data_IF_972105806001
#
_entry.id   IF_972105806001
#
_cell.length_a   1.000
_cell.length_b   1.000
_cell.length_c   1.000
_cell.angle_alpha   90.00
_cell.angle_beta   90.00
_cell.angle_gamma   90.00
#
_symmetry.space_group_name_H-M   'P 1'
#
loop_
_entity.id
_entity.type
_entity.pdbx_description
1 polymer ?
#
# COMPACT_ATOMS: atom_id res chain seq x y z
N UNK A 1 -11.14 -19.79 10.53
CA UNK A 1 -11.16 -19.41 9.02
C UNK A 1 -11.94 -18.18 9.19
N UNK A 2 -11.16 -16.96 8.58
CA UNK A 2 -12.48 -15.97 8.46
C UNK A 2 -12.07 -15.66 6.69
N UNK A 3 -12.59 -16.43 5.83
CA UNK A 3 -11.94 -16.43 4.14
C UNK A 3 -13.08 -15.59 3.38
N UNK A 4 -13.73 -14.57 3.32
CA UNK A 4 -14.69 -14.07 2.51
C UNK A 4 -14.44 -12.72 2.88
N UNK A 5 -14.39 -12.16 3.90
CA UNK A 5 -14.41 -10.86 3.77
C UNK A 5 -12.96 -10.25 3.94
N UNK A 6 -11.82 -10.47 4.10
CA UNK A 6 -10.28 -9.93 4.09
C UNK A 6 -10.08 -10.04 2.03
N UNK A 7 -10.93 -11.00 2.06
CA UNK A 7 -10.89 -11.38 0.13
C UNK A 7 -11.10 -10.31 -0.78
N UNK A 8 -12.60 -9.45 -0.19
CA UNK A 8 -12.92 -8.26 -0.29
C UNK A 8 -11.87 -7.00 -0.52
N UNK A 9 -11.04 -7.18 0.89
CA UNK A 9 -10.03 -5.97 0.64
C UNK A 9 -8.80 -6.66 -0.38
N UNK A 10 -8.40 -7.46 -0.31
CA UNK A 10 -7.62 -8.19 -1.50
C UNK A 10 -7.47 -7.88 -2.88
N UNK A 11 -8.68 -8.40 -3.11
CA UNK A 11 -9.48 -7.63 -4.35
C UNK A 11 -9.08 -6.41 -4.73
N UNK A 12 -9.63 -5.31 -4.02
CA UNK A 12 -9.54 -3.56 -4.02
C UNK A 12 -8.30 -3.52 -4.29
N UNK A 13 -6.99 -3.87 -3.31
CA UNK A 13 -5.61 -3.51 -3.74
C UNK A 13 -5.33 -3.97 -4.63
N UNK A 14 -5.29 -5.27 -5.08
CA UNK A 14 -4.98 -5.93 -6.76
C UNK A 14 -5.83 -4.57 -7.59
N UNK A 15 -6.75 -4.39 -7.88
CA UNK A 15 -7.43 -3.72 -8.58
C UNK A 15 -6.71 -2.76 -8.54
N UNK A 16 -6.59 -1.71 -7.64
CA UNK A 16 -5.69 -0.23 -7.55
C UNK A 16 -4.39 -0.88 -8.02
N UNK A 17 -3.59 -1.41 -7.50
CA UNK A 17 -2.34 -1.80 -7.70
C UNK A 17 -1.78 -2.35 -9.66
N UNK A 18 -3.18 -2.88 -10.19
CA UNK A 18 -3.25 -2.74 -11.57
C UNK A 18 -3.15 -1.50 -12.36
N UNK A 19 -3.39 -0.63 -11.90
CA UNK A 19 -3.07 0.51 -12.74
C UNK A 19 -2.74 1.49 -12.24
N UNK A 20 -1.38 1.03 -11.08
CA UNK A 20 -0.20 2.20 -10.95
C UNK A 20 0.64 1.80 -11.75
N UNK A 21 1.27 2.82 -12.00
CA UNK A 21 2.69 2.61 -12.68
C UNK A 21 3.89 2.17 -11.94
N UNK A 22 4.47 1.13 -12.56
CA UNK A 22 6.15 0.12 -12.21
C UNK A 22 7.06 1.29 -12.75
N UNK A 23 8.11 1.09 -11.61
CA UNK A 23 8.09 0.41 -10.43
C UNK A 23 7.56 1.38 -9.70
N UNK A 24 7.12 0.42 -8.82
CA UNK A 24 6.55 1.22 -7.23
C UNK A 24 7.35 2.50 -6.58
N UNK A 25 6.85 3.08 -6.32
CA UNK A 25 7.73 4.72 -5.16
C UNK A 25 7.45 3.86 -3.89
N UNK A 26 7.92 4.99 -3.05
CA UNK A 26 8.57 4.36 -1.56
C UNK A 26 7.31 4.41 -0.97
N UNK A 27 6.34 5.51 -1.64
CA UNK A 27 5.55 5.91 -0.88
C UNK A 27 4.24 5.05 -1.76
N UNK A 28 4.10 3.78 -2.00
CA UNK A 28 2.95 3.56 -3.28
C UNK A 28 1.64 2.80 -1.72
N UNK A 29 1.98 3.02 -0.81
CA UNK A 29 0.59 2.78 0.54
C UNK A 29 0.24 3.82 0.33
N UNK A 30 0.35 4.88 -0.10
CA UNK A 30 -0.11 6.16 0.28
C UNK A 30 -1.05 6.53 -1.51
N UNK A 31 -0.14 6.35 -2.58
CA UNK A 31 -0.80 6.29 -3.56
C UNK A 31 -2.12 5.55 -4.06
N UNK A 32 -1.82 4.00 -3.47
CA UNK A 32 -2.98 3.26 -3.31
C UNK A 32 -4.64 4.22 -2.71
N UNK A 33 -4.36 4.67 -1.70
CA UNK A 33 -5.12 5.07 -0.32
C UNK A 33 -5.64 6.55 -1.36
N UNK A 34 -4.79 6.95 -2.20
CA UNK A 34 -5.20 8.53 -3.10
C UNK A 34 -6.27 7.55 -3.87
N UNK A 35 -5.79 6.71 -4.72
CA UNK A 35 -6.36 6.19 -5.55
C UNK A 35 -7.97 5.55 -5.18
N UNK A 36 -8.08 4.99 -3.98
CA UNK A 36 -9.09 4.99 -3.93
C UNK A 36 -9.80 5.69 -3.56
N UNK A 37 -9.35 7.12 -2.55
CA UNK A 37 -10.44 8.17 -2.68
C UNK A 37 -10.84 8.83 -3.79
N UNK A 38 -9.68 9.07 -4.94
CA UNK A 38 -10.21 9.62 -6.31
C UNK A 38 -10.97 8.67 -6.91
N UNK A 39 -10.92 7.61 -6.62
CA UNK A 39 -12.19 6.63 -7.83
C UNK A 39 -13.47 6.50 -6.81
N UNK A 40 -14.80 6.69 -7.46
CA UNK A 40 -15.90 6.63 -6.73
C UNK A 40 -16.28 5.19 -6.87
N UNK A 41 -15.97 4.34 -7.61
CA UNK A 41 -16.63 2.93 -7.30
C UNK A 41 -15.81 2.33 -6.46
N UNK A 42 -13.80 2.62 -6.11
CA UNK A 42 -13.38 2.16 -5.10
C UNK A 42 -13.77 2.22 -3.54
N UNK A 43 -13.87 3.63 -3.85
CA UNK A 43 -14.53 4.53 -2.80
C UNK A 43 -15.39 4.24 -1.81
N UNK A 44 -16.83 3.66 -2.60
CA UNK A 44 -17.83 2.78 -2.40
C UNK A 44 -17.29 1.76 -1.74
N UNK A 45 -16.84 0.73 -2.53
CA UNK A 45 -15.82 -0.38 -2.26
C UNK A 45 -15.34 -0.40 -0.93
N UNK A 46 -14.67 0.07 -0.32
CA UNK A 46 -13.80 0.46 0.42
C UNK A 46 -14.48 1.15 1.81
N UNK A 47 -15.89 1.42 1.91
CA UNK A 47 -16.63 2.19 2.29
C UNK A 47 -17.80 0.63 3.23
N UNK A 48 -18.44 -0.22 1.46
CA UNK A 48 -18.81 -1.38 2.49
C UNK A 48 -18.15 -1.98 2.94
N UNK A 49 -16.68 -2.57 2.85
CA UNK A 49 -15.77 -2.98 3.29
C UNK A 49 -15.76 -2.40 5.11
N UNK A 50 -15.50 -1.13 4.88
CA UNK A 50 -15.39 -0.60 6.28
C UNK A 50 -16.55 -0.85 7.03
N UNK A 51 -18.15 -0.98 6.69
CA UNK A 51 -19.01 -1.30 6.92
C UNK A 51 -18.98 -2.72 7.64
N UNK A 52 -18.29 -3.26 7.09
CA UNK A 52 -18.83 -4.79 7.46
C UNK A 52 -17.70 -5.36 8.37
N UNK A 53 -15.96 -4.74 8.24
CA UNK A 53 -14.72 -5.01 8.81
C UNK A 53 -14.69 -4.08 10.10
N UNK A 54 -15.53 -3.25 10.09
CA UNK A 54 -14.82 -1.34 10.79
C UNK A 54 -13.07 -1.37 10.01
N UNK A 55 -12.99 0.07 9.68
CA UNK A 55 -12.20 0.83 9.34
C UNK A 55 -10.53 0.55 10.05
N UNK A 56 -10.60 0.43 11.32
CA UNK A 56 -9.43 -0.07 12.08
C UNK A 56 -9.13 -1.56 11.40
N UNK A 57 -9.94 -2.57 10.61
CA UNK A 57 -9.28 -3.79 10.52
C UNK A 57 -8.81 -3.68 9.05
N UNK A 58 -9.92 -2.69 8.31
CA UNK A 58 -9.55 -2.85 6.89
C UNK A 58 -8.44 -2.17 6.62
N UNK A 59 -7.68 -1.15 7.34
CA UNK A 59 -6.76 -0.13 6.91
C UNK A 59 -5.33 -0.87 6.79
N UNK A 60 -5.09 -1.40 8.52
CA UNK A 60 -3.78 -2.20 8.53
C UNK A 60 -3.86 -3.71 7.56
N UNK A 61 -4.90 -4.31 6.95
CA UNK A 61 -4.58 -4.87 6.00
C UNK A 61 -4.51 -3.88 4.64
N UNK A 62 -5.20 -3.10 4.16
CA UNK A 62 -4.67 -2.84 2.88
C UNK A 62 -3.25 -2.37 2.81
N UNK A 63 -2.59 -2.06 3.87
CA UNK A 63 -1.50 -1.82 4.16
C UNK A 63 0.08 -3.03 3.99
N UNK A 64 -0.57 -4.08 4.66
CA UNK A 64 0.34 -5.63 4.70
C UNK A 64 -0.29 -5.93 3.10
N UNK A 65 -1.63 -6.08 2.58
CA UNK A 65 -1.47 -6.27 1.45
C UNK A 65 -0.92 -5.50 0.12
N UNK A 66 -0.75 -4.03 0.46
CA UNK A 66 -0.25 -3.37 -0.32
C UNK A 66 1.77 -4.12 -0.41
N UNK A 67 2.41 -4.22 1.08
CA UNK A 67 3.21 -4.79 1.26
C UNK A 67 3.85 -6.16 0.29
N UNK A 68 2.71 -6.98 0.67
CA UNK A 68 2.66 -8.10 0.29
C UNK A 68 2.91 -8.31 -1.20
N UNK A 69 1.96 -7.68 -2.03
CA UNK A 69 1.57 -7.54 -3.43
C UNK A 69 2.32 -6.54 -4.13
N UNK A 70 3.43 -5.72 -3.43
CA UNK A 70 4.39 -4.91 -4.66
C UNK A 70 5.67 -5.71 -3.85
N UNK A 71 5.60 -6.89 -3.21
CA UNK A 71 7.30 -7.21 -2.47
C UNK A 71 8.23 -6.86 -1.61
N UNK A 72 7.54 -5.43 -1.05
CA UNK A 72 7.97 -4.50 0.08
C UNK A 72 8.50 -5.37 0.88
N UNK A 73 7.04 -6.19 1.52
CA UNK A 73 7.64 -7.06 2.73
C UNK A 73 8.95 -7.47 2.92
N UNK A 74 9.91 -7.88 1.20
CA UNK A 74 10.80 -8.37 1.48
C UNK A 74 12.26 -7.18 0.71
N UNK A 75 12.03 -6.34 0.98
CA UNK A 75 12.68 -4.91 0.60
C UNK A 75 12.95 -4.16 1.71
N UNK A 76 12.93 -5.06 2.87
CA UNK A 76 14.00 -4.45 4.17
C UNK A 76 15.22 -4.97 4.02
N UNK A 77 15.51 -5.35 3.11
CA UNK A 77 17.03 -5.81 2.84
C UNK A 77 17.76 -5.68 1.30
N UNK A 78 17.01 -4.37 0.39
CA UNK A 78 17.83 -4.27 -1.01
C UNK A 78 18.25 -2.83 -1.02
N UNK A 79 19.46 -2.94 -0.49
CA UNK A 79 20.59 -1.69 -0.92
C UNK A 79 20.04 -0.46 -0.94
N UNK A 80 20.99 0.32 0.12
CA UNK A 80 21.44 1.73 -0.96
C UNK A 80 21.80 2.40 -1.76
N UNK A 81 21.20 1.64 -2.76
CA UNK A 81 22.09 1.96 -4.18
C UNK A 81 21.17 3.08 -4.77
N UNK A 82 20.94 4.57 -4.75
CA UNK A 82 20.36 5.27 -5.75
C UNK A 82 19.87 6.78 -4.83
N UNK A 83 20.49 7.33 -4.83
CA UNK A 83 20.68 8.75 -4.98
C UNK A 83 19.57 9.57 -5.21
N UNK A 84 18.92 10.06 -3.70
CA UNK A 84 18.00 10.75 -3.43
C UNK A 84 18.52 12.15 -2.99
N UNK A 85 18.65 13.21 -3.39
CA UNK A 85 19.81 14.49 -3.32
C UNK A 85 19.47 15.36 -1.76
N UNK A 86 17.91 14.91 -1.10
CA UNK A 86 17.45 15.46 -0.04
C UNK A 86 17.76 15.91 1.51
N UNK A 87 18.47 14.13 2.01
CA UNK A 87 19.04 14.55 3.25
C UNK A 87 20.60 14.54 3.34
N UNK A 88 20.55 15.93 3.68
CA UNK A 88 21.64 16.66 3.94
C UNK A 88 22.48 16.53 5.22
N UNK A 89 22.36 15.54 5.99
CA UNK A 89 23.05 14.73 6.85
C UNK A 89 23.61 13.30 6.54
N UNK A 90 24.84 13.48 6.51
CA UNK A 90 26.06 12.55 6.60
C UNK A 90 26.75 12.69 8.15
N UNK A 91 26.98 11.35 8.47
CA UNK A 91 27.94 11.46 9.50
C UNK A 91 29.07 10.81 9.12
N UNK A 92 30.22 11.19 8.74
CA UNK A 92 31.63 10.83 8.49
C UNK A 92 32.35 11.87 9.17
N UNK A 93 33.67 11.92 9.78
CA UNK A 93 35.29 10.78 10.07
C UNK A 93 35.06 10.74 11.62
N UNK A 94 35.35 8.99 11.96
CA UNK A 94 36.43 8.80 11.54
C UNK A 94 36.42 7.19 11.92
#
# INVERSE_FOLDING_TARGET
MPTNRTQGVKILVRDVLAIMPKPYGEDIILDVYMAIEHNPEWRKRYDELCDNLRDAVVNPLIGELVKEETGLASLREVSTKGMSHIIKSYTKLS
#
